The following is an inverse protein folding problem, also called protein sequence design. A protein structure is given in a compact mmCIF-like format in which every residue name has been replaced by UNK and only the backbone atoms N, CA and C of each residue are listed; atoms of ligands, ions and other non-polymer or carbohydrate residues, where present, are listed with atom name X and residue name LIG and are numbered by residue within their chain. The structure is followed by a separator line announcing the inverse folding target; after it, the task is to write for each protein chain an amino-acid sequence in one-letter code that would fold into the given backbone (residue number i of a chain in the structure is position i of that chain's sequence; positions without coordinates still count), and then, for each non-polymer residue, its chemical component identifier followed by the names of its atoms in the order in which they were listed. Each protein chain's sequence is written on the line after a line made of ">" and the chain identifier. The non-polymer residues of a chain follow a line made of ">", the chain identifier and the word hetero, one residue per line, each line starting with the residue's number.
data_IF_390730897580
#
_entry.id   IF_390730897580
#
_cell.length_a   1.000
_cell.length_b   1.000
_cell.length_c   1.000
_cell.angle_alpha   90.00
_cell.angle_beta   90.00
_cell.angle_gamma   90.00
#
_symmetry.space_group_name_H-M   'P 1'
#
loop_
_entity.id
_entity.type
_entity.pdbx_description
1 polymer ?
#
# COMPACT_ATOMS: atom_id res chain seq x y z
N UNK A 1 -13.01 -10.58 -4.86
CA UNK A 1 -12.68 -9.51 -3.99
C UNK A 1 -12.13 -8.44 -3.62
N UNK A 2 -12.20 -7.67 -3.19
CA UNK A 2 -11.57 -6.42 -3.14
C UNK A 2 -10.93 -5.73 -1.82
N UNK A 3 -9.66 -5.00 -1.95
CA UNK A 3 -9.35 -4.32 -0.32
C UNK A 3 -9.48 -3.45 -0.49
N UNK A 4 -10.37 -2.62 -0.20
CA UNK A 4 -10.81 -1.09 0.03
C UNK A 4 -9.99 -0.67 1.89
N UNK A 5 -9.53 0.35 1.71
CA UNK A 5 -8.88 1.09 2.58
C UNK A 5 -9.19 2.53 2.80
N UNK A 6 -9.25 2.69 3.85
CA UNK A 6 -10.12 4.01 4.38
C UNK A 6 -10.10 4.66 5.55
N UNK A 7 -10.48 5.95 5.46
CA UNK A 7 -9.70 6.83 6.84
C UNK A 7 -11.46 7.76 6.99
N UNK A 8 -12.15 7.29 8.38
CA UNK A 8 -13.41 8.02 8.39
C UNK A 8 -13.03 9.95 8.89
N UNK A 9 -13.50 10.58 9.02
CA UNK A 9 -13.14 11.91 9.91
C UNK A 9 -14.92 12.70 10.00
N UNK A 10 -15.35 12.65 11.84
CA UNK A 10 -16.63 12.79 11.48
C UNK A 10 -17.54 12.05 10.49
N UNK A 11 -17.65 10.84 10.78
CA UNK A 11 -18.22 10.31 10.00
C UNK A 11 -18.20 10.33 8.45
N UNK A 12 -17.47 10.77 8.33
CA UNK A 12 -17.54 11.26 6.59
C UNK A 12 -15.51 10.46 6.34
N UNK A 13 -16.00 9.64 5.09
CA UNK A 13 -14.45 9.38 4.37
C UNK A 13 -13.59 10.43 4.26
N UNK A 14 -12.48 10.87 4.59
CA UNK A 14 -11.51 11.13 4.02
C UNK A 14 -10.43 11.62 3.65
N UNK A 15 -10.07 9.74 3.10
CA UNK A 15 -9.05 9.63 2.18
C UNK A 15 -9.45 7.52 2.30
N UNK A 16 -9.48 7.70 0.69
CA UNK A 16 -9.78 6.11 0.51
C UNK A 16 -8.66 5.27 -0.28
N UNK A 17 -8.79 4.12 -0.43
CA UNK A 17 -7.46 3.46 -1.63
C UNK A 17 -8.14 2.29 -1.64
N UNK A 18 -8.27 2.11 -3.00
CA UNK A 18 -8.58 1.08 -3.70
C UNK A 18 -7.25 0.38 -3.65
N UNK A 19 -7.03 -0.66 -3.39
CA UNK A 19 -5.90 -1.67 -3.81
C UNK A 19 -5.96 -2.79 -4.87
N UNK A 20 -7.20 -3.18 -5.43
CA UNK A 20 -7.35 -4.38 -5.89
C UNK A 20 -7.86 -5.48 -5.20
N UNK A 21 -7.43 -6.43 -6.01
CA UNK A 21 -7.66 -7.81 -4.89
C UNK A 21 -6.80 -7.76 -3.98
N UNK A 22 -7.10 -8.82 -2.85
CA UNK A 22 -6.53 -9.09 -1.70
C UNK A 22 -4.91 -9.84 -2.07
N UNK A 23 -4.95 -10.19 -3.09
CA UNK A 23 -3.54 -11.06 -3.64
C UNK A 23 -2.82 -10.18 -4.36
N UNK A 24 -3.02 -8.87 -4.64
CA UNK A 24 -2.44 -7.24 -5.48
C UNK A 24 -1.51 -6.90 -4.43
N UNK A 25 -2.30 -6.74 -2.74
CA UNK A 25 -1.86 -6.53 -1.98
C UNK A 25 -0.91 -7.00 -1.22
N UNK A 26 -0.98 -8.36 -1.49
CA UNK A 26 -0.48 -9.92 -0.73
C UNK A 26 1.14 -9.62 -1.67
N UNK A 27 0.30 -9.42 -3.38
CA UNK A 27 1.59 -9.08 -4.20
C UNK A 27 3.27 -8.33 -3.89
N UNK A 28 2.59 -6.69 -3.27
CA UNK A 28 3.30 -6.10 -2.98
C UNK A 28 3.97 -6.60 -1.32
N UNK A 29 3.46 -7.32 -0.13
CA UNK A 29 3.83 -7.56 0.73
C UNK A 29 5.17 -8.52 0.54
N UNK A 30 4.77 -9.37 -0.54
CA UNK A 30 5.52 -10.60 -0.70
C UNK A 30 6.79 -9.85 -1.54
N UNK A 31 6.77 -8.92 -1.85
CA UNK A 31 7.72 -8.43 -2.99
C UNK A 31 8.68 -7.62 -1.65
N UNK A 32 8.65 -6.93 -1.07
CA UNK A 32 8.67 -6.51 0.12
C UNK A 32 9.67 -7.25 1.54
N UNK A 33 8.77 -8.25 1.56
CA UNK A 33 9.61 -9.60 2.08
C UNK A 33 10.36 -9.78 1.58
N UNK A 34 10.34 -10.51 0.42
CA UNK A 34 11.66 -10.95 -0.11
C UNK A 34 12.50 -10.03 -0.56
N UNK A 35 12.70 -8.49 -1.18
CA UNK A 35 13.68 -7.31 -1.18
C UNK A 35 14.05 -7.04 -0.28
N UNK A 36 13.42 -6.53 0.92
CA UNK A 36 14.01 -5.20 1.84
C UNK A 36 13.54 -6.25 3.28
N UNK A 37 13.35 -7.16 3.28
CA UNK A 37 13.63 -7.72 4.89
C UNK A 37 14.15 -9.34 4.67
N UNK A 38 15.19 -9.70 3.90
CA UNK A 38 16.12 -10.84 3.56
C UNK A 38 14.79 -12.23 3.61
N UNK A 39 14.04 -12.10 3.08
CA UNK A 39 13.23 -13.04 3.22
C UNK A 39 12.24 -12.95 4.12
N UNK A 40 12.20 -12.77 5.46
CA UNK A 40 11.58 -12.76 6.89
C UNK A 40 10.47 -12.01 7.07
N UNK A 41 9.24 -12.37 6.48
CA UNK A 41 8.51 -11.05 6.69
C UNK A 41 7.79 -10.69 8.06
N UNK A 42 8.02 -9.29 8.31
CA UNK A 42 7.65 -8.91 9.48
C UNK A 42 8.40 -8.25 9.87
N UNK A 43 10.23 -8.93 9.73
CA UNK A 43 10.93 -8.81 10.56
C UNK A 43 11.64 -7.26 10.26
N UNK A 44 11.38 -6.40 9.55
CA UNK A 44 11.79 -4.96 9.93
C UNK A 44 10.21 -4.12 9.53
N UNK A 45 9.08 -4.36 8.96
CA UNK A 45 8.12 -3.72 8.60
C UNK A 45 6.54 -4.31 9.27
N UNK A 46 6.58 -4.80 10.79
CA UNK A 46 5.82 -5.91 11.26
C UNK A 46 4.25 -4.90 10.99
N UNK A 47 4.39 -4.21 10.96
CA UNK A 47 2.99 -3.52 10.81
C UNK A 47 2.22 -3.26 9.25
N UNK A 48 2.96 -2.98 8.75
CA UNK A 48 2.17 -3.16 7.33
C UNK A 48 2.52 -4.70 7.12
N UNK A 49 3.44 -5.49 6.88
CA UNK A 49 3.83 -7.21 6.72
C UNK A 49 2.65 -8.17 7.42
N UNK A 50 2.63 -7.87 8.81
CA UNK A 50 2.19 -8.91 9.37
C UNK A 50 0.08 -8.68 10.00
N UNK A 51 -0.29 -7.49 9.17
CA UNK A 51 -1.61 -7.55 9.31
C UNK A 51 -2.54 -8.14 8.53
N UNK A 52 -3.89 -8.46 8.77
CA UNK A 52 -4.61 -9.16 8.26
C UNK A 52 -4.86 -8.73 6.35
N UNK A 53 -4.97 -9.41 5.76
CA UNK A 53 -5.05 -8.60 4.21
C UNK A 53 -6.30 -8.43 3.99
N UNK A 54 -7.65 -8.30 4.95
CA UNK A 54 -8.76 -8.28 4.47
C UNK A 54 -9.61 -8.00 5.30
N UNK A 55 -9.60 -7.60 6.61
CA UNK A 55 -10.25 -7.33 7.85
C UNK A 55 -9.31 -6.89 8.55
N UNK A 56 -10.00 -6.02 9.70
CA UNK A 56 -9.91 -5.02 10.88
C UNK A 56 -9.33 -3.50 10.44
N UNK A 57 -8.38 -3.27 11.40
CA UNK A 57 -7.96 -2.11 10.42
C UNK A 57 -6.44 -1.65 11.51
N UNK A 58 -5.89 -0.22 11.11
CA UNK A 58 -4.78 0.01 11.84
C UNK A 58 -5.21 0.83 12.57
N UNK A 59 -4.96 0.29 13.82
CA UNK A 59 -5.61 1.79 14.93
C UNK A 59 -5.01 2.83 14.95
N UNK A 60 -5.04 4.25 15.74
CA UNK A 60 -4.51 5.36 15.14
C UNK A 60 -3.45 5.31 15.90
N UNK A 61 -3.09 4.30 17.25
CA UNK A 61 -1.70 4.47 18.22
C UNK A 61 -0.40 3.81 16.78
N UNK A 62 -0.85 3.00 16.45
CA UNK A 62 -0.13 2.09 14.92
C UNK A 62 0.31 3.30 13.82
N UNK A 63 -0.41 3.89 13.65
CA UNK A 63 0.10 4.53 12.71
C UNK A 63 1.10 5.33 12.10
N UNK A 64 1.76 5.95 13.35
CA UNK A 64 2.48 6.87 13.28
C UNK A 64 4.13 5.69 12.95
N UNK A 65 4.02 4.35 13.24
CA UNK A 65 5.18 3.50 12.73
C UNK A 65 4.78 2.67 11.52
N UNK A 66 3.42 2.76 10.99
CA UNK A 66 3.33 2.24 9.82
C UNK A 66 3.68 3.46 8.58
N UNK A 67 3.74 4.91 9.05
CA UNK A 67 3.99 5.82 8.32
C UNK A 67 5.83 5.63 8.07
N UNK A 68 6.21 5.34 8.97
CA UNK A 68 7.80 5.36 9.12
C UNK A 68 8.20 4.05 8.24
N UNK A 69 7.23 3.18 8.68
CA UNK A 69 7.69 1.86 8.00
C UNK A 69 7.44 2.38 6.21
N UNK A 70 6.11 2.84 6.18
CA UNK A 70 5.98 2.89 4.48
C UNK A 70 6.84 4.04 4.20
N UNK A 71 7.61 5.34 4.64
CA UNK A 71 8.41 6.21 4.02
C UNK A 71 9.60 5.30 4.01
N UNK A 72 9.92 4.76 4.92
CA UNK A 72 11.56 3.92 4.66
C UNK A 72 11.29 2.55 3.43
N UNK A 73 10.53 2.18 3.07
CA UNK A 73 9.67 1.08 1.76
C UNK A 73 9.70 2.23 0.68
N UNK A 74 9.50 3.35 0.49
CA UNK A 74 8.86 4.07 -0.70
C UNK A 74 10.53 3.97 -1.31
N UNK A 75 11.40 5.10 -0.03
CA UNK A 75 12.94 5.25 -0.14
C UNK A 75 13.87 4.40 -0.69
N UNK A 76 13.63 2.51 -0.53
CA UNK A 76 14.51 1.76 -1.12
C UNK A 76 13.74 1.14 -2.28
N UNK A 77 12.26 1.57 -2.44
CA UNK A 77 11.87 0.66 -3.68
C UNK A 77 12.04 1.53 -5.21
N UNK A 78 12.26 3.17 -4.35
CA UNK A 78 12.55 4.04 -5.40
C UNK A 78 13.89 3.68 -6.16
N UNK A 79 15.23 3.02 -5.51
CA UNK A 79 16.07 2.75 -5.90
C UNK A 79 16.39 1.32 -6.55
N UNK A 80 15.24 0.34 -6.74
CA UNK A 80 15.36 -0.79 -7.24
C UNK A 80 14.60 -0.64 -8.57
N UNK A 81 14.87 -1.04 -9.73
CA UNK A 81 14.70 -1.44 -10.57
C UNK A 81 12.94 -1.58 -10.99
N UNK A 82 12.51 -1.08 -12.12
CA UNK A 82 10.88 -1.30 -11.95
C UNK A 82 10.68 -3.20 -12.37
N UNK A 83 9.46 -3.50 -12.37
CA UNK A 83 8.91 -4.69 -12.64
C UNK A 83 7.73 -4.59 -13.24
N UNK A 84 7.63 -5.57 -13.80
CA UNK A 84 6.63 -5.85 -14.87
C UNK A 84 5.21 -5.77 -13.84
N UNK A 85 4.11 -5.21 -14.46
CA UNK A 85 2.47 -5.84 -14.32
C UNK A 85 2.08 -7.02 -14.65
N UNK A 86 1.49 -7.36 -13.42
CA UNK A 86 0.79 -8.88 -13.63
C UNK A 86 -0.27 -8.59 -14.78
N UNK A 87 0.08 -9.63 -15.54
CA UNK A 87 -1.69 -9.62 -16.42
C UNK A 87 -2.79 -9.45 -15.78
N UNK A 88 -3.54 -8.98 -16.21
CA UNK A 88 -4.76 -8.20 -15.67
C UNK A 88 -5.39 -7.01 -15.61
N UNK A 89 -5.86 -6.30 -14.71
CA UNK A 89 -6.53 -5.44 -15.00
C UNK A 89 -5.09 -3.90 -14.86
N UNK A 90 -4.29 -4.25 -14.18
CA UNK A 90 -2.69 -4.07 -13.78
C UNK A 90 -2.38 -3.48 -15.41
N UNK A 91 -2.23 -4.23 -16.17
CA UNK A 91 -1.69 -4.36 -17.77
C UNK A 91 -2.83 -3.38 -18.50
N UNK A 92 -3.91 -3.50 -18.29
CA UNK A 92 -4.63 -2.61 -19.14
C UNK A 92 -5.01 -1.45 -18.54
N UNK A 93 -4.95 -1.33 -17.41
CA UNK A 93 -4.92 0.28 -17.11
C UNK A 93 -3.54 1.03 -17.19
N UNK A 94 -2.74 0.57 -17.26
CA UNK A 94 -1.32 1.32 -17.69
C UNK A 94 -1.00 1.54 -18.77
N UNK A 95 -2.03 0.48 -20.00
CA UNK A 95 -1.73 0.80 -21.57
C UNK A 95 -2.86 2.02 -21.07
N UNK A 96 -4.25 2.21 -20.78
CA UNK A 96 -4.70 2.96 -21.13
C UNK A 96 -4.48 4.54 -20.28
N UNK A 97 -3.42 4.49 -19.62
CA UNK A 97 -3.16 5.78 -18.91
C UNK A 97 -1.39 6.37 -19.25
N UNK A 98 -1.38 5.21 -19.90
CA UNK A 98 0.29 5.33 -20.61
C UNK A 98 1.03 4.90 -19.24
N UNK A 99 1.07 4.55 -18.68
CA UNK A 99 2.27 4.73 -17.39
C UNK A 99 3.23 3.69 -17.85
N UNK A 100 4.22 4.20 -17.46
CA UNK A 100 5.77 3.94 -18.00
C UNK A 100 6.81 3.99 -16.35
N UNK A 101 6.01 2.83 -15.41
CA UNK A 101 7.07 2.89 -14.19
C UNK A 101 8.73 3.22 -14.39
N UNK A 102 9.34 3.71 -13.46
CA UNK A 102 10.35 4.23 -13.64
C UNK A 102 11.11 3.08 -12.65
N UNK A 103 10.75 2.63 -11.70
CA UNK A 103 11.20 2.28 -10.85
C UNK A 103 10.22 1.49 -9.54
N UNK A 104 10.52 0.61 -8.67
CA UNK A 104 9.97 -0.55 -8.59
C UNK A 104 8.36 -0.21 -7.83
N UNK A 105 8.51 1.04 -6.81
CA UNK A 105 7.54 1.49 -6.05
C UNK A 105 6.18 2.25 -7.07
N UNK A 106 7.15 2.05 -8.23
CA UNK A 106 5.70 2.96 -9.36
C UNK A 106 5.09 1.56 -9.99
N UNK A 107 5.80 0.35 -9.56
CA UNK A 107 5.13 -1.42 -10.86
C UNK A 107 4.06 -1.26 -9.75
N UNK A 108 3.81 -1.16 -8.20
CA UNK A 108 2.68 -1.46 -8.04
C UNK A 108 1.60 -0.33 -7.91
N UNK A 109 0.26 -0.53 -8.73
CA UNK A 109 -0.63 0.43 -8.41
C UNK A 109 -2.09 -0.11 -8.05
N UNK A 110 -2.63 1.05 -7.81
CA UNK A 110 -4.10 1.02 -6.63
C UNK A 110 -4.64 0.81 -8.62
N UNK A 111 -6.16 1.05 -8.36
CA UNK A 111 -7.03 0.68 -9.23
C UNK A 111 -7.51 2.24 -9.96
N UNK A 112 -7.06 2.88 -9.42
CA UNK A 112 -6.84 4.73 -9.96
C UNK A 112 -5.42 5.13 -11.08
N UNK A 113 -4.26 3.75 -10.50
CA UNK A 113 -3.47 3.85 -11.33
C UNK A 113 -1.85 4.90 -10.76
N UNK A 114 -2.69 4.99 -9.33
CA UNK A 114 -1.51 5.66 -8.36
C UNK A 114 -0.81 4.52 -8.03
N UNK A 115 1.00 5.30 -7.55
CA UNK A 115 1.38 4.25 -6.70
C UNK A 115 0.78 3.74 -5.35
N UNK A 116 0.43 2.36 -5.12
CA UNK A 116 0.02 1.72 -4.25
C UNK A 116 0.31 2.27 -2.51
N UNK A 117 1.66 2.68 -2.75
CA UNK A 117 2.56 3.28 -1.35
C UNK A 117 2.68 4.44 -1.05
N UNK A 118 2.48 4.93 -2.20
CA UNK A 118 1.53 6.17 -1.97
C UNK A 118 0.76 6.59 -0.87
N UNK A 119 -0.10 5.79 -1.89
CA UNK A 119 -1.76 6.00 -1.31
C UNK A 119 -1.77 5.79 0.08
N UNK A 120 -1.43 4.80 0.72
CA UNK A 120 -1.10 3.93 1.88
C UNK A 120 -0.13 5.17 2.69
N UNK A 121 0.75 5.47 1.94
CA UNK A 121 1.08 6.90 3.04
C UNK A 121 0.46 7.84 3.41
N UNK A 122 -0.79 8.79 2.44
CA UNK A 122 -1.33 9.07 2.51
C UNK A 122 -2.42 8.72 3.64
N UNK A 123 -2.91 7.35 3.45
CA UNK A 123 -4.00 6.79 4.89
C UNK A 123 -3.59 7.35 6.01
N UNK A 124 -2.08 6.68 6.40
CA UNK A 124 -1.51 6.76 7.61
C UNK A 124 -1.42 8.03 8.10
N UNK A 125 -0.65 8.95 7.01
CA UNK A 125 -0.73 10.45 7.39
C UNK A 125 -2.38 11.13 8.02
N UNK A 126 -3.30 10.82 6.99
CA UNK A 126 -4.93 11.18 7.17
C UNK A 126 -4.80 10.71 8.50
N UNK A 127 -4.77 9.40 8.88
CA UNK A 127 -5.41 8.78 10.31
C UNK A 127 -4.51 9.75 11.70
N UNK A 128 -3.51 9.72 11.08
CA UNK A 128 -2.82 10.01 12.27
C UNK A 128 -2.83 11.53 13.04
N UNK A 129 -3.56 12.28 11.59
CA UNK A 129 -3.90 14.03 12.23
C UNK A 129 -4.97 13.70 11.95
N UNK A 130 -6.28 12.79 12.24
CA UNK A 130 -7.45 12.87 12.77
C UNK A 130 -7.49 11.70 13.68
N UNK A 131 -6.49 11.60 14.40
CA UNK A 131 -6.65 10.45 15.39
C UNK A 131 -7.49 9.56 15.11
N UNK A 132 -7.83 8.43 13.71
CA UNK A 132 -8.72 7.79 13.21
C UNK A 132 -8.14 6.80 12.81
N UNK A 133 -8.55 5.66 13.34
CA UNK A 133 -7.75 4.12 12.34
C UNK A 133 -8.13 4.05 10.84
N UNK A 134 -7.42 3.37 10.29
CA UNK A 134 -7.27 3.03 8.66
C UNK A 134 -7.97 1.65 8.86
N UNK A 135 -9.33 1.53 8.05
CA UNK A 135 -10.58 0.73 8.39
C UNK A 135 -10.39 -0.02 6.75
N UNK A 136 -10.22 -1.70 6.98
CA UNK A 136 -10.19 -2.64 5.85
C UNK A 136 -11.94 -2.80 5.87
N UNK A 137 -12.34 -2.33 4.31
CA UNK A 137 -13.44 -2.65 3.99
C UNK A 137 -13.65 -3.65 3.36
#
# INVERSE_FOLDING_TARGET
>A
MSLYLCVFVSGVESYGVDAGAYSDFNRLRHYIAQHLEDGKPGFRFPNLILHSDCEGEWRPEDCAALRDELARIIEAMCERPATDFPPGWQVALAQSLHLAPRNAMESFIDVDGEPLLVGLLGLAETAIQAGEPILFQ
#
